data_IF_840760225684
#
_entry.id   IF_840760225684
#
_cell.length_a   1.000
_cell.length_b   1.000
_cell.length_c   1.000
_cell.angle_alpha   90.00
_cell.angle_beta   90.00
_cell.angle_gamma   90.00
#
_symmetry.space_group_name_H-M   'P 1'
#
loop_
_entity.id
_entity.type
_entity.pdbx_description
1 polymer ?
#
# COMPACT_ATOMS: atom_id res chain seq x y z
N UNK A 1 -20.06 -28.27 11.26
CA UNK A 1 -18.43 -28.20 11.74
C UNK A 1 -18.25 -28.38 12.74
N UNK A 2 -17.00 -27.98 13.36
CA UNK A 2 -16.02 -28.48 15.11
C UNK A 2 -16.64 -27.35 15.86
N UNK A 3 -17.31 -26.03 15.29
CA UNK A 3 -17.49 -24.66 16.07
C UNK A 3 -15.84 -23.92 16.48
N UNK A 4 -15.21 -24.37 15.49
CA UNK A 4 -14.17 -23.22 15.58
C UNK A 4 -13.78 -21.91 14.71
N UNK A 5 -13.29 -20.90 14.82
CA UNK A 5 -13.26 -19.44 14.35
C UNK A 5 -12.98 -19.29 12.90
N UNK A 6 -12.11 -20.61 12.81
CA UNK A 6 -11.33 -20.91 11.42
C UNK A 6 -10.93 -22.63 10.93
N UNK A 7 -10.48 -22.88 9.83
CA UNK A 7 -9.21 -23.92 10.02
C UNK A 7 -8.09 -24.07 11.00
N UNK A 8 -8.11 -24.83 11.77
CA UNK A 8 -7.12 -25.03 12.65
C UNK A 8 -5.55 -25.01 12.10
N UNK A 9 -5.44 -24.92 10.96
CA UNK A 9 -3.58 -24.98 10.22
C UNK A 9 -3.48 -23.47 9.52
N UNK A 10 -2.36 -23.00 10.08
CA UNK A 10 -2.14 -21.40 9.52
C UNK A 10 -1.56 -21.48 8.15
N UNK A 11 -0.99 -22.95 7.78
CA UNK A 11 -0.76 -23.31 6.35
C UNK A 11 -1.06 -24.41 5.86
N UNK A 12 -1.61 -24.67 4.72
CA UNK A 12 -2.14 -25.89 3.94
C UNK A 12 -1.00 -26.25 2.66
N UNK A 13 -0.45 -27.60 2.52
CA UNK A 13 0.26 -28.11 1.52
C UNK A 13 -0.48 -28.99 0.69
N UNK A 14 -1.07 -28.41 -0.43
CA UNK A 14 -1.62 -29.38 -1.47
C UNK A 14 -0.78 -30.25 -1.75
N UNK A 15 -1.34 -31.66 -2.45
CA UNK A 15 -0.06 -32.74 -3.69
C UNK A 15 0.23 -31.70 -5.03
N UNK A 16 -0.76 -31.34 -5.18
CA UNK A 16 0.11 -30.35 -6.31
C UNK A 16 1.22 -29.61 -5.83
N UNK A 17 1.17 -29.50 -4.88
CA UNK A 17 2.35 -28.42 -4.16
C UNK A 17 2.26 -26.57 -4.47
N UNK A 18 0.72 -26.81 -4.27
CA UNK A 18 0.30 -25.10 -3.53
C UNK A 18 0.77 -25.07 -2.49
N UNK A 19 0.55 -23.81 -1.85
CA UNK A 19 0.62 -23.33 -0.35
C UNK A 19 -0.70 -22.96 -0.28
N UNK A 20 -1.25 -22.83 0.90
CA UNK A 20 -2.49 -21.98 1.22
C UNK A 20 -2.14 -21.30 2.31
N UNK A 21 -2.69 -19.88 2.59
CA UNK A 21 -2.77 -19.87 4.01
C UNK A 21 -3.98 -20.12 4.15
N UNK A 22 -4.21 -20.64 5.76
CA UNK A 22 -5.46 -21.52 5.80
C UNK A 22 -6.05 -20.34 6.95
N UNK A 23 -5.43 -20.30 8.57
CA UNK A 23 -5.71 -19.69 9.44
C UNK A 23 -5.84 -18.08 9.15
N UNK A 24 -7.07 -17.22 8.99
CA UNK A 24 -6.47 -16.03 8.45
C UNK A 24 -6.05 -15.15 9.75
N UNK A 25 -4.81 -14.33 9.57
CA UNK A 25 -4.26 -13.48 9.82
C UNK A 25 -4.75 -12.03 10.15
N UNK A 26 -4.69 -11.34 8.27
CA UNK A 26 -5.50 -10.41 8.14
C UNK A 26 -5.36 -10.14 6.81
N UNK A 27 -6.51 -9.23 5.95
CA UNK A 27 -6.21 -8.94 4.91
C UNK A 27 -4.87 -8.57 4.00
N UNK A 28 -4.53 -9.12 2.91
CA UNK A 28 -3.29 -8.61 2.55
C UNK A 28 -3.39 -7.81 1.34
N UNK A 29 -2.67 -7.40 0.96
CA UNK A 29 -2.85 -6.60 -0.14
C UNK A 29 -2.26 -7.78 -1.76
N UNK A 30 -2.94 -7.26 -2.98
CA UNK A 30 -2.62 -8.33 -3.97
C UNK A 30 -1.10 -8.98 -4.45
N UNK A 31 -0.35 -8.28 -4.04
CA UNK A 31 1.57 -8.68 -4.18
C UNK A 31 1.84 -9.09 -2.55
N UNK A 32 1.37 -8.75 -1.43
CA UNK A 32 1.84 -9.01 0.00
C UNK A 32 1.88 -11.01 -0.31
N UNK A 33 3.25 -11.69 0.57
CA UNK A 33 3.16 -12.89 0.50
C UNK A 33 2.50 -13.31 1.81
N UNK A 34 1.10 -13.57 1.65
CA UNK A 34 0.44 -14.26 2.78
C UNK A 34 1.26 -15.69 4.22
N UNK A 35 1.67 -14.42 5.38
CA UNK A 35 2.33 -14.60 6.37
C UNK A 35 1.83 -15.58 7.54
N UNK A 36 0.41 -15.65 7.66
CA UNK A 36 -0.25 -16.48 8.84
C UNK A 36 0.41 -14.51 9.97
N UNK A 37 0.35 -13.89 9.67
CA UNK A 37 1.45 -12.86 10.73
C UNK A 37 0.27 -11.37 10.55
N UNK A 38 -0.06 -10.82 11.58
CA UNK A 38 -0.68 -9.22 12.15
C UNK A 38 0.71 -8.82 12.48
N UNK A 39 1.41 -7.85 12.78
CA UNK A 39 2.34 -6.84 13.08
C UNK A 39 3.44 -8.05 14.06
N UNK A 40 3.78 -8.64 13.09
CA UNK A 40 4.90 -10.13 13.67
C UNK A 40 4.45 -10.57 14.55
N UNK A 41 3.12 -10.84 14.77
CA UNK A 41 2.51 -11.97 15.55
C UNK A 41 1.63 -13.09 14.62
N UNK A 42 2.00 -14.38 15.16
CA UNK A 42 1.25 -15.40 14.17
C UNK A 42 0.01 -15.49 14.80
N UNK A 43 -1.23 -15.50 13.75
CA UNK A 43 -2.83 -16.56 13.93
C UNK A 43 -2.50 -17.54 14.73
N UNK A 44 -3.19 -17.31 15.99
CA UNK A 44 -3.14 -18.29 17.34
C UNK A 44 -3.68 -19.51 15.85
N UNK A 45 -2.95 -20.85 16.62
CA UNK A 45 -3.86 -21.82 15.46
C UNK A 45 -4.89 -23.13 16.10
N UNK A 46 -5.56 -23.84 15.55
CA UNK A 46 -6.22 -24.88 16.55
C UNK A 46 -5.78 -26.49 16.28
N UNK A 47 -4.75 -26.98 16.05
CA UNK A 47 -3.91 -27.32 15.18
C UNK A 47 -3.35 -28.44 16.29
N UNK A 48 -2.94 -28.12 17.39
CA UNK A 48 -2.32 -29.16 18.67
C UNK A 48 -2.92 -28.43 19.98
N UNK A 49 -3.24 -29.40 20.69
CA UNK A 49 -4.10 -28.32 21.91
C UNK A 49 -3.14 -28.31 22.92
N UNK A 50 -2.45 -27.69 23.31
CA UNK A 50 -1.39 -26.59 24.50
C UNK A 50 -0.51 -25.95 23.79
N UNK A 51 -0.47 -26.44 22.49
CA UNK A 51 1.06 -25.84 21.78
C UNK A 51 0.56 -24.79 20.83
N UNK A 52 -1.01 -24.06 20.43
CA UNK A 52 -1.36 -22.93 19.61
C UNK A 52 -0.47 -21.79 19.82
N UNK A 53 -0.50 -21.58 20.78
CA UNK A 53 -0.06 -20.15 20.73
C UNK A 53 1.77 -20.40 20.51
N UNK A 54 2.19 -19.50 19.58
CA UNK A 54 3.63 -19.01 19.08
C UNK A 54 4.40 -20.31 18.52
N UNK A 55 3.15 -21.04 17.79
CA UNK A 55 3.63 -22.18 17.13
C UNK A 55 2.93 -21.92 15.37
N UNK A 56 3.48 -22.60 14.56
CA UNK A 56 3.06 -22.59 13.30
C UNK A 56 2.24 -23.68 12.51
N UNK A 57 1.14 -24.06 12.65
CA UNK A 57 0.79 -25.58 12.15
C UNK A 57 0.76 -25.39 10.28
N UNK A 58 1.60 -26.35 9.70
CA UNK A 58 1.96 -26.54 8.71
C UNK A 58 0.98 -28.05 7.78
N UNK A 59 -0.20 -27.91 7.29
CA UNK A 59 -1.07 -29.25 7.23
C UNK A 59 0.14 -29.80 5.84
N UNK A 60 0.01 -31.06 5.06
CA UNK A 60 0.13 -31.43 4.03
C UNK A 60 -1.41 -32.12 3.73
N UNK A 61 -1.44 -31.97 3.21
CA UNK A 61 -3.11 -33.44 2.66
C UNK A 61 -2.58 -34.23 2.43
N UNK A 62 -3.08 -35.11 2.73
CA UNK A 62 -3.68 -36.37 2.56
C UNK A 62 -3.16 -37.73 3.73
N UNK A 63 -3.17 -38.77 3.70
CA UNK A 63 -2.71 -39.81 4.65
C UNK A 63 -1.08 -40.34 4.57
N UNK A 64 -0.66 -40.15 5.07
CA UNK A 64 0.56 -40.50 5.29
C UNK A 64 1.53 -41.80 6.09
N UNK A 65 0.12 -42.02 6.60
CA UNK A 65 0.61 -43.71 7.33
C UNK A 65 0.89 -44.63 6.72
N UNK A 66 1.07 -44.91 5.52
CA UNK A 66 1.61 -45.72 4.37
C UNK A 66 2.31 -45.18 3.29
N UNK A 67 1.77 -43.94 2.90
CA UNK A 67 1.91 -43.30 1.90
C UNK A 67 2.83 -42.36 1.84
N UNK A 68 3.67 -41.87 0.91
CA UNK A 68 4.67 -40.76 0.83
C UNK A 68 4.21 -39.84 0.17
N UNK A 69 4.28 -37.97 1.17
CA UNK A 69 3.85 -37.27 -0.06
C UNK A 69 4.27 -36.80 -1.20
N UNK A 70 3.60 -36.78 -1.93
CA UNK A 70 3.72 -35.90 -3.45
C UNK A 70 5.15 -35.72 -3.39
N UNK A 71 6.06 -35.54 -4.64
CA UNK A 71 7.35 -34.78 -4.49
C UNK A 71 7.26 -33.30 -4.41
N UNK A 72 6.21 -33.12 -5.69
CA UNK A 72 5.96 -31.29 -5.38
C UNK A 72 5.52 -30.50 -3.82
N UNK A 73 4.75 -31.29 -3.58
CA UNK A 73 4.29 -31.49 -1.61
C UNK A 73 5.52 -31.03 -1.01
N UNK A 74 6.48 -32.29 -0.78
CA UNK A 74 7.00 -32.12 -0.13
C UNK A 74 8.38 -31.71 -0.44
N UNK A 75 8.77 -30.92 -1.61
CA UNK A 75 9.49 -29.35 -1.92
C UNK A 75 8.92 -28.05 -1.56
N UNK A 76 7.56 -27.98 -1.41
CA UNK A 76 6.68 -26.89 -1.15
C UNK A 76 6.60 -26.61 0.55
N UNK A 77 6.66 -27.42 1.12
CA UNK A 77 6.72 -27.87 2.87
C UNK A 77 8.07 -27.91 2.76
N UNK A 78 9.15 -27.79 2.79
CA UNK A 78 10.51 -28.06 3.03
C UNK A 78 10.74 -26.02 2.91
N UNK A 79 10.38 -25.79 2.01
CA UNK A 79 10.25 -24.41 1.42
C UNK A 79 9.58 -23.34 2.40
N UNK A 80 8.58 -23.66 2.66
CA UNK A 80 7.34 -23.02 3.96
C UNK A 80 8.34 -22.87 4.79
N UNK A 81 8.59 -24.18 5.30
CA UNK A 81 9.72 -24.48 6.82
C UNK A 81 11.02 -23.58 6.89
N UNK A 82 11.23 -23.53 5.28
CA UNK A 82 12.75 -22.66 5.49
C UNK A 82 12.29 -21.56 5.42
N UNK A 83 11.28 -21.15 4.99
CA UNK A 83 10.99 -19.13 4.93
C UNK A 83 10.25 -19.11 6.03
N UNK A 84 9.44 -19.72 7.24
CA UNK A 84 9.22 -19.76 8.40
C UNK A 84 10.70 -20.02 9.49
N UNK A 85 11.07 -20.12 9.41
CA UNK A 85 12.69 -21.02 10.50
C UNK A 85 13.62 -19.61 9.87
N UNK A 86 14.02 -19.15 8.83
CA UNK A 86 14.95 -18.00 8.60
C UNK A 86 14.21 -17.01 9.08
N UNK A 87 12.81 -16.58 8.78
CA UNK A 87 12.52 -14.63 9.07
C UNK A 87 12.03 -15.14 10.65
N UNK A 88 12.41 -15.40 11.46
CA UNK A 88 12.09 -15.92 12.85
C UNK A 88 13.33 -16.35 13.62
N UNK A 89 14.82 -17.00 12.58
CA UNK A 89 15.83 -17.00 13.27
C UNK A 89 15.99 -18.77 13.92
N UNK A 90 15.28 -19.10 13.41
CA UNK A 90 14.99 -20.18 14.25
C UNK A 90 16.49 -21.53 13.68
N UNK A 91 17.05 -22.20 14.25
CA UNK A 91 17.63 -23.39 13.92
C UNK A 91 17.30 -24.72 13.41
N UNK A 92 17.04 -25.06 11.70
CA UNK A 92 15.85 -26.14 11.66
C UNK A 92 16.33 -27.41 12.19
N UNK A 93 17.78 -27.51 12.31
CA UNK A 93 17.94 -28.47 13.40
C UNK A 93 18.06 -28.88 14.56
N UNK A 94 18.22 -27.77 15.34
CA UNK A 94 17.49 -27.48 16.83
C UNK A 94 16.74 -28.01 17.32
N UNK A 95 16.70 -27.40 18.81
CA UNK A 95 15.62 -27.55 19.87
C UNK A 95 15.35 -26.69 20.67
N UNK A 96 14.23 -26.29 21.25
CA UNK A 96 14.56 -25.25 22.18
C UNK A 96 13.64 -25.43 23.55
N UNK A 97 13.31 -25.00 24.50
CA UNK A 97 12.27 -25.31 25.70
C UNK A 97 11.07 -24.68 24.99
N UNK A 98 10.08 -25.03 24.63
CA UNK A 98 8.66 -24.40 24.47
C UNK A 98 8.10 -24.04 25.70
N UNK A 99 7.57 -22.91 25.63
CA UNK A 99 6.69 -22.28 27.11
C UNK A 99 5.76 -21.70 26.06
N UNK A 100 4.18 -22.21 26.72
CA UNK A 100 3.07 -21.51 26.47
C UNK A 100 2.85 -20.09 26.87
N UNK A 101 2.82 -19.13 26.40
CA UNK A 101 2.84 -17.85 26.83
C UNK A 101 1.12 -17.86 27.41
N UNK A 102 0.10 -18.47 26.88
CA UNK A 102 -0.76 -18.37 28.09
C UNK A 102 -1.51 -19.48 29.37
N UNK A 103 -0.69 -20.51 29.09
CA UNK A 103 -1.09 -21.07 29.51
C UNK A 103 0.37 -21.74 30.83
N UNK A 104 1.60 -21.65 30.31
CA UNK A 104 3.21 -21.31 30.97
C UNK A 104 3.15 -22.98 30.64
N UNK A 105 2.30 -24.06 30.37
CA UNK A 105 3.21 -25.16 29.57
C UNK A 105 4.15 -25.24 29.13
N UNK A 106 5.26 -26.25 30.14
CA UNK A 106 6.40 -26.31 28.76
C UNK A 106 6.54 -27.42 28.29
N UNK A 107 7.70 -27.68 27.27
CA UNK A 107 8.04 -28.80 26.50
C UNK A 107 9.39 -29.14 25.57
N UNK A 108 10.15 -29.73 25.58
CA UNK A 108 11.38 -29.60 25.07
C UNK A 108 11.26 -30.42 23.25
N UNK A 109 10.96 -29.27 22.58
CA UNK A 109 10.76 -29.46 21.32
C UNK A 109 11.84 -29.10 20.26
N UNK A 110 12.18 -30.10 19.13
CA UNK A 110 12.48 -29.50 17.61
C UNK A 110 12.43 -28.08 17.36
N UNK A 111 12.52 -27.44 17.05
CA UNK A 111 12.23 -26.63 16.14
C UNK A 111 11.01 -26.79 14.99
N UNK A 112 11.21 -28.09 14.31
CA UNK A 112 10.56 -28.78 13.23
C UNK A 112 10.03 -29.62 13.86
N UNK A 113 9.15 -29.57 14.67
CA UNK A 113 8.54 -30.85 15.34
C UNK A 113 7.11 -31.83 14.49
N UNK A 114 6.72 -32.78 14.36
CA UNK A 114 5.79 -33.12 13.91
C UNK A 114 4.38 -33.38 15.10
N UNK A 115 3.21 -33.50 15.04
CA UNK A 115 2.22 -33.09 15.55
C UNK A 115 1.73 -34.23 16.69
N UNK A 116 2.50 -35.34 16.78
CA UNK A 116 2.89 -36.63 17.63
C UNK A 116 4.40 -36.19 18.46
N UNK A 117 4.99 -35.02 18.10
CA UNK A 117 6.59 -34.92 19.09
C UNK A 117 5.63 -34.47 20.32
N UNK A 118 4.33 -33.75 20.08
CA UNK A 118 3.57 -33.21 20.83
C UNK A 118 2.04 -33.00 21.38
N UNK A 119 1.50 -34.13 21.01
CA UNK A 119 0.35 -34.72 21.37
C UNK A 119 0.16 -36.36 21.04
N UNK A 120 -0.44 -36.76 21.97
CA UNK A 120 -1.20 -38.30 21.68
C UNK A 120 -1.74 -37.89 20.21
N UNK A 121 -1.19 -38.57 18.74
CA UNK A 121 -1.96 -38.70 17.75
C UNK A 121 -0.83 -39.40 16.39
N UNK A 122 -1.27 -39.96 15.72
CA UNK A 122 -0.73 -40.61 14.71
C UNK A 122 -0.52 -39.32 13.39
N UNK A 123 -0.72 -38.23 13.56
CA UNK A 123 -0.35 -37.65 13.11
C UNK A 123 1.13 -36.98 13.32
N UNK A 124 1.96 -36.63 11.90
CA UNK A 124 1.56 -36.78 10.51
C UNK A 124 1.83 -37.69 9.48
N UNK A 125 1.33 -38.91 10.19
CA UNK A 125 1.85 -40.49 9.49
C UNK A 125 2.90 -40.66 9.67
N UNK A 126 3.34 -42.19 9.64
CA UNK A 126 4.76 -43.18 9.70
C UNK A 126 5.56 -42.39 8.19
N UNK A 127 5.27 -42.32 7.60
CA UNK A 127 6.15 -41.75 6.44
C UNK A 127 6.43 -40.79 6.37
N UNK A 128 5.60 -39.77 6.86
CA UNK A 128 6.36 -37.97 7.08
C UNK A 128 7.00 -37.90 8.15
N UNK A 129 6.32 -38.40 9.02
CA UNK A 129 7.35 -38.39 10.24
C UNK A 129 8.71 -39.44 10.30
N UNK A 130 8.63 -40.70 10.02
CA UNK A 130 10.34 -40.88 9.29
C UNK A 130 11.37 -40.03 8.58
N UNK A 131 10.74 -39.12 7.31
CA UNK A 131 11.34 -38.25 7.09
C UNK A 131 11.62 -36.98 7.61
N UNK A 132 11.28 -36.60 8.90
CA UNK A 132 11.59 -35.45 10.09
C UNK A 132 13.16 -34.70 9.85
N UNK A 133 14.64 -35.65 9.97
CA UNK A 133 15.24 -35.41 10.18
C UNK A 133 15.98 -35.11 8.53
N UNK A 134 15.62 -35.64 7.60
CA UNK A 134 15.80 -35.05 6.23
C UNK A 134 15.02 -33.68 6.00
N UNK A 135 14.20 -33.53 6.35
CA UNK A 135 13.33 -32.70 6.35
C UNK A 135 14.40 -31.00 6.78
N UNK A 136 14.56 -31.22 7.90
CA UNK A 136 15.00 -30.55 9.03
C UNK A 136 16.63 -30.07 7.99
N UNK A 137 17.17 -30.76 7.69
CA UNK A 137 18.53 -30.85 7.00
C UNK A 137 18.23 -30.22 5.35
N UNK A 138 17.10 -30.38 4.75
CA UNK A 138 16.97 -30.17 3.71
C UNK A 138 16.44 -28.44 3.93
N UNK A 139 16.05 -27.99 5.06
CA UNK A 139 15.49 -26.61 5.76
C UNK A 139 16.83 -25.91 5.69
N UNK A 140 17.61 -26.70 6.54
CA UNK A 140 19.03 -25.89 6.87
C UNK A 140 19.74 -25.57 5.82
N UNK A 141 19.74 -26.37 4.83
CA UNK A 141 20.30 -26.37 3.25
C UNK A 141 19.72 -25.33 2.33
N UNK A 142 18.43 -25.13 2.67
CA UNK A 142 17.60 -24.16 1.38
C UNK A 142 18.01 -23.08 2.61
N UNK A 143 18.00 -22.62 3.58
CA UNK A 143 18.60 -21.29 4.65
C UNK A 143 20.12 -21.07 4.24
N UNK A 144 20.72 -21.84 4.74
CA UNK A 144 22.31 -22.30 4.38
C UNK A 144 23.14 -22.26 2.92
N UNK A 145 21.94 -22.33 1.77
CA UNK A 145 22.27 -22.31 0.36
C UNK A 145 22.45 -20.58 0.46
N UNK A 146 22.40 -19.69 1.30
CA UNK A 146 22.71 -17.98 1.76
C UNK A 146 21.74 -17.45 0.46
N UNK A 147 20.25 -17.81 1.12
CA UNK A 147 18.43 -17.07 0.60
C UNK A 147 19.21 -15.70 1.66
N UNK A 148 19.44 -14.96 0.87
CA UNK A 148 19.58 -13.40 1.44
C UNK A 148 17.74 -12.91 1.93
N UNK A 149 17.65 -12.35 3.02
CA UNK A 149 16.38 -11.39 3.14
C UNK A 149 16.71 -10.16 2.32
N UNK A 150 15.98 -9.93 1.65
CA UNK A 150 15.75 -9.01 0.65
C UNK A 150 14.84 -7.33 1.36
N UNK A 151 15.42 -6.06 0.93
CA UNK A 151 14.61 -4.89 1.10
C UNK A 151 14.68 -4.15 -0.20
N UNK A 152 13.20 -3.63 -0.23
CA UNK A 152 12.69 -2.61 -1.33
C UNK A 152 12.19 -1.54 -0.87
N UNK A 153 13.06 -0.49 -1.21
CA UNK A 153 13.11 1.09 -0.81
C UNK A 153 12.34 1.52 -1.99
N UNK A 154 11.13 2.56 -1.47
CA UNK A 154 10.42 3.40 -2.45
C UNK A 154 10.84 4.69 -1.94
N UNK A 155 10.32 6.07 -2.40
CA UNK A 155 10.38 7.14 -2.41
C UNK A 155 9.23 8.03 -3.39
N UNK A 156 8.36 8.82 -3.41
CA UNK A 156 7.88 10.09 -4.39
C UNK A 156 9.16 11.07 -4.29
N UNK A 157 9.72 12.01 -5.56
CA UNK A 157 9.87 12.94 -5.80
C UNK A 157 9.38 13.99 -5.25
N UNK A 158 8.00 14.16 -5.16
CA UNK A 158 6.87 15.12 -4.70
C UNK A 158 6.01 14.15 -3.47
N UNK A 159 6.02 14.41 -2.54
CA UNK A 159 4.86 14.44 -1.70
C UNK A 159 3.67 14.86 -2.19
N UNK A 160 3.32 15.66 -3.14
CA UNK A 160 1.94 16.51 -3.48
C UNK A 160 2.67 16.95 -4.96
N UNK A 161 1.60 16.96 -5.76
CA UNK A 161 1.68 17.43 -7.31
C UNK A 161 0.35 18.16 -7.78
N UNK A 162 0.29 19.30 -8.60
CA UNK A 162 -0.80 18.71 -9.47
C UNK A 162 -1.27 18.03 -10.52
N UNK A 163 -2.65 18.19 -10.41
CA UNK A 163 -3.25 16.42 -11.22
C UNK A 163 -2.50 16.66 -12.75
N UNK A 164 -1.95 15.44 -13.26
CA UNK A 164 -1.78 14.75 -14.59
C UNK A 164 -0.19 15.13 -14.56
N UNK A 165 0.26 16.26 -13.33
CA UNK A 165 1.77 16.11 -13.24
C UNK A 165 2.61 15.06 -12.96
N UNK A 166 4.12 14.90 -13.41
CA UNK A 166 4.53 14.32 -13.35
C UNK A 166 5.25 13.88 -12.06
N UNK A 167 5.29 12.62 -11.59
CA UNK A 167 5.81 12.30 -10.10
C UNK A 167 6.52 11.23 -10.90
N UNK A 168 7.86 10.84 -9.83
CA UNK A 168 8.79 10.22 -10.02
C UNK A 168 8.84 9.01 -8.47
N UNK A 169 8.61 8.16 -8.88
CA UNK A 169 8.82 7.09 -7.43
C UNK A 169 9.39 5.75 -7.70
N UNK A 170 10.62 6.33 -6.76
CA UNK A 170 12.30 5.54 -7.33
C UNK A 170 12.46 4.96 -5.74
N UNK A 171 13.74 3.91 -6.06
CA UNK A 171 14.24 3.29 -4.68
C UNK A 171 15.41 2.35 -5.44
N UNK A 172 15.69 1.22 -4.32
CA UNK A 172 16.82 0.61 -4.30
C UNK A 172 16.09 -1.01 -3.84
N UNK A 173 16.26 -1.95 -4.80
CA UNK A 173 16.41 -3.28 -4.32
C UNK A 173 17.84 -3.66 -3.80
N UNK A 174 18.11 -4.29 -2.63
CA UNK A 174 19.06 -4.83 -2.08
C UNK A 174 18.48 -5.93 -0.98
N UNK A 175 20.14 -6.61 -1.02
CA UNK A 175 20.12 -7.69 0.04
C UNK A 175 19.66 -6.56 2.02
N UNK A 176 19.34 -7.18 2.80
CA UNK A 176 19.35 -6.46 3.85
C UNK A 176 20.86 -6.24 4.57
N UNK A 177 22.02 -6.74 3.88
CA UNK A 177 22.68 -6.39 4.48
C UNK A 177 23.27 -5.46 3.17
N UNK A 178 23.37 -4.98 2.15
CA UNK A 178 23.27 -3.65 1.47
C UNK A 178 23.45 -3.70 0.01
N UNK A 179 23.62 -5.24 -0.13
CA UNK A 179 24.13 -5.66 -1.44
C UNK A 179 22.90 -5.33 -2.46
N UNK A 180 23.71 -4.81 -3.85
CA UNK A 180 22.82 -4.21 -4.86
C UNK A 180 22.15 -5.77 -5.28
N UNK A 181 20.75 -5.73 -5.65
CA UNK A 181 20.39 -6.40 -6.73
C UNK A 181 20.01 -6.18 -8.16
N UNK A 182 20.85 -6.15 -9.00
CA UNK A 182 20.98 -5.86 -10.42
C UNK A 182 19.95 -7.17 -11.02
N UNK A 183 19.47 -5.74 -12.01
CA UNK A 183 18.53 -6.71 -13.67
C UNK A 183 17.42 -7.64 -13.07
N UNK A 184 17.14 -7.27 -11.88
CA UNK A 184 15.85 -8.07 -11.17
C UNK A 184 14.10 -7.34 -11.56
N UNK A 185 13.65 -8.17 -11.65
CA UNK A 185 12.27 -7.92 -12.12
C UNK A 185 11.36 -7.41 -11.20
N UNK A 186 11.07 -6.18 -10.98
CA UNK A 186 10.31 -5.70 -9.90
C UNK A 186 8.24 -6.12 -10.67
N UNK A 187 7.40 -6.04 -9.59
CA UNK A 187 6.50 -5.76 -9.98
C UNK A 187 5.47 -4.14 -8.93
N UNK A 188 5.21 -3.28 -9.66
CA UNK A 188 4.60 -2.26 -9.22
C UNK A 188 2.91 -2.73 -9.41
N UNK A 189 2.40 -1.81 -8.42
CA UNK A 189 0.54 -1.27 -7.87
C UNK A 189 0.99 -0.16 -7.96
N UNK A 190 -0.57 0.33 -8.64
CA UNK A 190 -0.99 1.55 -7.83
C UNK A 190 -2.39 1.43 -7.67
N UNK A 191 -2.37 2.17 -6.62
CA UNK A 191 -4.27 2.39 -6.50
C UNK A 191 -4.30 4.02 -6.37
N UNK A 192 -5.21 4.24 -7.41
CA UNK A 192 -5.92 5.98 -7.05
C UNK A 192 -6.97 5.33 -6.01
N UNK A 193 -7.17 6.76 -5.51
CA UNK A 193 -8.09 6.56 -4.23
C UNK A 193 -9.62 6.41 -4.39
N UNK A 194 -10.20 5.53 -3.66
CA UNK A 194 -11.55 5.54 -4.37
C UNK A 194 -11.54 4.10 -5.16
N UNK A 195 -10.62 3.67 -5.93
CA UNK A 195 -10.21 2.63 -6.43
C UNK A 195 -9.55 1.27 -5.95
N UNK A 196 -9.40 0.17 -6.43
CA UNK A 196 -8.84 -0.80 -5.48
C UNK A 196 -7.40 -1.31 -6.22
N UNK A 197 -6.74 -1.60 -5.82
CA UNK A 197 -4.83 -2.19 -6.21
C UNK A 197 -5.22 -2.97 -7.30
N UNK A 198 -4.52 -2.17 -8.34
CA UNK A 198 -3.89 -2.53 -9.92
C UNK A 198 -2.38 -2.96 -10.01
N UNK A 199 -2.40 -4.04 -10.64
CA UNK A 199 -1.32 -4.23 -11.41
C UNK A 199 -0.65 -3.44 -12.36
N UNK A 200 0.30 -2.11 -12.13
CA UNK A 200 0.69 -1.33 -13.49
C UNK A 200 2.04 -2.46 -13.62
N UNK A 201 3.24 -1.62 -14.53
CA UNK A 201 4.20 -2.03 -15.35
C UNK A 201 4.84 -2.65 -14.24
N UNK A 202 5.09 -3.50 -15.10
CA UNK A 202 6.98 -4.56 -14.20
C UNK A 202 8.12 -3.56 -14.70
N UNK A 203 9.00 -3.25 -13.88
CA UNK A 203 10.54 -3.20 -14.04
C UNK A 203 11.86 -3.66 -13.97
N UNK A 204 12.62 -3.04 -14.27
CA UNK A 204 14.06 -3.76 -13.92
C UNK A 204 14.95 -3.37 -13.04
N UNK A 205 15.47 -3.72 -12.21
CA UNK A 205 16.62 -2.80 -11.15
C UNK A 205 17.72 -2.62 -12.35
N UNK A 206 18.54 -1.50 -12.30
CA UNK A 206 19.82 -1.18 -12.70
C UNK A 206 21.01 -1.92 -12.19
N UNK A 207 22.07 -1.42 -12.18
CA UNK A 207 23.06 -2.14 -12.04
C UNK A 207 23.41 -1.95 -10.84
N UNK A 208 22.83 -0.96 -9.92
CA UNK A 208 23.00 -0.88 -8.46
C UNK A 208 21.48 -0.93 -7.73
N UNK A 209 21.11 -1.83 -8.13
CA UNK A 209 19.55 -2.45 -7.91
C UNK A 209 18.27 -1.07 -7.57
N UNK A 210 18.66 0.21 -8.19
CA UNK A 210 18.31 1.32 -8.60
C UNK A 210 16.91 0.83 -9.66
N UNK A 211 15.69 1.47 -8.93
CA UNK A 211 14.65 1.35 -9.91
C UNK A 211 13.71 2.84 -9.93
N UNK A 212 13.55 3.29 -10.88
CA UNK A 212 12.43 4.10 -11.48
C UNK A 212 10.77 4.36 -11.81
N UNK A 213 10.12 5.15 -11.65
CA UNK A 213 8.65 4.90 -12.12
C UNK A 213 8.26 6.61 -11.95
N UNK A 214 8.12 6.61 -13.69
CA UNK A 214 7.00 7.84 -13.69
C UNK A 214 5.92 7.64 -13.79
N UNK A 215 4.68 8.46 -13.31
CA UNK A 215 3.26 8.81 -12.82
C UNK A 215 2.70 10.15 -13.27
N UNK A 216 1.44 9.93 -14.00
CA UNK A 216 1.07 11.09 -13.74
C UNK A 216 -0.18 11.27 -12.84
N UNK A 217 -0.13 10.73 -11.60
CA UNK A 217 -1.86 10.55 -11.39
C UNK A 217 -2.52 11.74 -11.34
N UNK A 218 -4.15 11.92 -11.93
CA UNK A 218 -5.42 12.61 -12.02
C UNK A 218 -5.61 12.56 -10.52
N UNK A 219 -5.76 11.86 -9.52
CA UNK A 219 -5.85 11.58 -8.03
C UNK A 219 -5.09 11.67 -7.11
N UNK A 220 -5.59 11.45 -5.92
CA UNK A 220 -4.27 11.29 -4.82
C UNK A 220 -4.24 9.58 -4.82
N UNK A 221 -2.92 8.93 -5.09
CA UNK A 221 -2.38 7.74 -5.36
C UNK A 221 -1.24 6.81 -4.48
N UNK A 222 -1.77 5.90 -4.25
CA UNK A 222 -1.06 4.89 -3.66
C UNK A 222 0.00 3.95 -4.46
N UNK A 223 1.21 3.92 -4.54
CA UNK A 223 2.27 3.16 -5.09
C UNK A 223 3.39 2.02 -4.21
N UNK A 224 3.19 0.89 -4.81
CA UNK A 224 3.74 -0.02 -4.10
C UNK A 224 4.47 -0.78 -4.92
N UNK A 225 6.05 -1.48 -4.65
CA UNK A 225 6.46 -2.17 -5.02
C UNK A 225 7.07 -3.92 -4.58
N UNK A 226 7.09 -4.39 -5.59
CA UNK A 226 7.27 -6.30 -4.85
C UNK A 226 8.25 -6.54 -5.81
N UNK A 227 9.64 -6.91 -5.00
CA UNK A 227 9.83 -8.19 -5.91
C UNK A 227 9.48 -9.79 -4.70
N UNK A 228 9.44 -10.71 -6.12
CA UNK A 228 9.13 -12.11 -5.70
C UNK A 228 9.96 -12.95 -5.15
N UNK A 229 11.34 -12.83 -5.19
CA UNK A 229 12.55 -13.68 -4.63
C UNK A 229 12.78 -13.95 -5.69
N UNK A 230 13.80 -15.29 -5.81
CA UNK A 230 14.71 -15.44 -6.32
C UNK A 230 15.19 -17.17 -5.72
N UNK A 231 15.95 -17.54 -6.43
CA UNK A 231 17.46 -19.05 -6.27
C UNK A 231 17.53 -18.73 -4.79
N UNK A 232 18.18 -17.51 -4.64
CA UNK A 232 19.32 -16.92 -3.67
C UNK A 232 18.79 -16.18 -3.16
N UNK A 233 17.44 -15.66 -2.71
CA UNK A 233 17.27 -14.52 -2.38
C UNK A 233 15.37 -14.29 -2.30
N UNK A 234 15.25 -13.87 -1.01
CA UNK A 234 13.69 -14.51 -0.50
C UNK A 234 12.85 -12.67 -1.11
N UNK A 235 11.50 -12.99 -1.10
CA UNK A 235 10.64 -11.60 -1.93
C UNK A 235 10.90 -10.98 -0.56
N UNK A 236 10.63 -9.48 -1.53
CA UNK A 236 10.25 -8.82 -0.20
C UNK A 236 9.53 -7.22 -1.44
N UNK A 237 8.82 -6.18 -0.34
CA UNK A 237 7.59 -5.33 -0.42
C UNK A 237 8.22 -4.18 -0.46
N UNK A 238 7.75 -3.26 -0.77
CA UNK A 238 7.92 -1.71 -0.26
C UNK A 238 7.07 -1.15 0.53
N UNK A 239 7.39 -0.22 1.50
CA UNK A 239 6.05 0.50 2.06
C UNK A 239 5.26 1.29 0.89
N UNK A 240 4.31 1.71 1.62
CA UNK A 240 3.26 1.88 0.62
C UNK A 240 3.39 3.66 0.48
N UNK A 241 4.35 3.89 -0.79
CA UNK A 241 4.45 5.55 -0.99
C UNK A 241 3.38 6.17 -1.55
N UNK A 242 3.15 7.47 -1.04
CA UNK A 242 1.47 8.32 -1.06
C UNK A 242 2.00 9.67 -1.81
N UNK A 243 1.26 9.37 -3.11
CA UNK A 243 1.17 11.16 -3.46
C UNK A 243 -0.19 12.00 -3.17
N UNK A 244 -0.13 13.12 -2.89
CA UNK A 244 -1.00 13.66 -2.74
C UNK A 244 -1.32 14.57 -4.63
N UNK A 245 -2.56 14.40 -4.69
CA UNK A 245 -2.84 15.43 -6.53
C UNK A 245 -3.97 16.68 -5.83
N UNK A 246 -3.20 17.64 -5.81
CA UNK A 246 -4.35 18.86 -5.92
C UNK A 246 -5.00 19.02 -7.47
N UNK A 247 -5.71 18.88 -7.24
CA UNK A 247 -6.85 19.37 -8.71
C UNK A 247 -6.15 21.13 -9.48
N UNK A 248 -6.15 21.05 -10.43
CA UNK A 248 -6.35 22.15 -11.71
C UNK A 248 -7.65 22.95 -10.96
N UNK A 249 -7.36 24.30 -10.49
CA UNK A 249 -8.46 25.02 -10.23
C UNK A 249 -8.30 26.20 -11.40
N UNK A 250 -9.37 26.08 -12.17
CA UNK A 250 -9.34 27.74 -13.60
C UNK A 250 -10.67 28.86 -12.66
N UNK A 251 -10.01 29.55 -13.06
CA UNK A 251 -10.93 31.10 -12.87
C UNK A 251 -10.60 31.99 -13.95
N UNK A 252 -12.26 32.84 -14.09
CA UNK A 252 -12.39 33.12 -14.98
C UNK A 252 -13.84 34.60 -14.47
N UNK A 253 -13.39 35.77 -14.70
CA UNK A 253 -14.36 36.74 -14.40
C UNK A 253 -15.58 36.86 -15.71
N UNK A 254 -16.60 36.84 -15.48
CA UNK A 254 -17.60 37.49 -16.46
C UNK A 254 -18.06 39.02 -16.61
N UNK A 255 -18.51 39.35 -17.62
CA UNK A 255 -18.82 40.66 -18.03
C UNK A 255 -17.82 42.09 -18.04
N UNK A 256 -16.73 41.29 -17.69
CA UNK A 256 -15.44 42.77 -17.73
C UNK A 256 -15.10 42.48 -19.27
N UNK A 257 -14.05 44.18 -19.28
CA UNK A 257 -12.95 44.09 -20.68
C UNK A 257 -11.82 43.83 -20.34
N UNK A 258 -10.82 42.96 -20.53
CA UNK A 258 -9.97 42.61 -20.45
C UNK A 258 -8.77 43.67 -20.96
N UNK A 259 -7.93 44.60 -20.26
CA UNK A 259 -6.32 45.33 -20.52
C UNK A 259 -5.44 45.16 -19.24
N UNK A 260 -4.11 44.49 -20.04
CA UNK A 260 -3.20 44.70 -19.46
C UNK A 260 -3.01 43.13 -18.79
N UNK A 261 -3.99 42.24 -18.52
CA UNK A 261 -4.13 41.04 -17.65
C UNK A 261 -5.06 41.80 -16.71
N UNK A 262 -5.80 42.61 -16.37
CA UNK A 262 -6.46 42.65 -15.27
C UNK A 262 -8.14 42.95 -16.18
N UNK A 263 -8.89 42.66 -15.78
CA UNK A 263 -10.71 42.97 -15.88
C UNK A 263 -11.16 44.15 -15.09
N UNK A 264 -11.39 44.78 -16.28
CA UNK A 264 -12.10 45.78 -15.80
C UNK A 264 -13.88 45.97 -16.20
N UNK A 265 -13.87 46.73 -15.10
CA UNK A 265 -15.63 46.65 -14.67
C UNK A 265 -16.56 48.30 -14.54
N UNK A 266 -17.62 48.04 -15.26
CA UNK A 266 -18.27 49.67 -14.91
C UNK A 266 -18.27 49.84 -13.35
N UNK A 267 -18.16 51.39 -13.40
CA UNK A 267 -18.19 52.10 -11.89
C UNK A 267 -19.60 51.59 -11.16
N UNK A 268 -20.66 51.25 -11.71
CA UNK A 268 -22.03 50.85 -10.62
C UNK A 268 -21.90 49.14 -10.82
N UNK A 269 -20.87 48.49 -10.58
CA UNK A 269 -20.54 46.69 -10.88
C UNK A 269 -20.81 47.18 -8.90
N UNK A 270 -21.90 46.39 -8.72
CA UNK A 270 -22.29 46.03 -7.35
C UNK A 270 -21.80 44.10 -6.99
N UNK A 271 -21.66 43.45 -8.18
CA UNK A 271 -21.42 42.55 -7.75
C UNK A 271 -20.45 41.47 -9.28
N UNK A 272 -19.98 40.40 -8.99
CA UNK A 272 -18.68 39.92 -10.23
C UNK A 272 -19.24 38.44 -10.21
N UNK A 273 -19.84 38.03 -11.50
CA UNK A 273 -20.37 36.74 -12.21
C UNK A 273 -18.44 36.03 -11.80
N UNK A 274 -17.95 35.24 -11.10
CA UNK A 274 -16.80 34.30 -11.48
C UNK A 274 -17.56 32.55 -11.41
N UNK A 275 -16.56 32.55 -12.65
CA UNK A 275 -17.01 31.21 -13.31
C UNK A 275 -15.36 30.27 -13.42
N UNK A 276 -15.57 28.87 -13.95
CA UNK A 276 -14.50 28.44 -13.60
C UNK A 276 -14.75 26.59 -13.74
N UNK A 277 -13.47 25.78 -14.00
CA UNK A 277 -13.51 24.93 -13.94
C UNK A 277 -12.17 23.83 -12.92
N UNK A 278 -12.84 22.62 -12.40
CA UNK A 278 -11.81 21.59 -11.25
C UNK A 278 -11.82 20.25 -12.17
N UNK A 279 -10.58 20.55 -12.67
CA UNK A 279 -9.99 18.88 -13.12
C UNK A 279 -9.01 18.39 -12.30
N UNK A 280 -9.34 17.00 -12.55
CA UNK A 280 -10.13 16.20 -13.01
C UNK A 280 -11.82 16.91 -12.37
N UNK A 281 -12.75 16.52 -12.84
CA UNK A 281 -15.06 16.82 -12.51
C UNK A 281 -14.34 15.92 -11.25
N UNK A 282 -15.19 16.89 -10.07
CA UNK A 282 -15.76 16.47 -8.55
C UNK A 282 -17.07 16.90 -8.58
N UNK A 283 -17.81 15.39 -9.39
CA UNK A 283 -19.19 15.42 -9.16
C UNK A 283 -20.26 15.47 -7.59
N UNK A 284 -19.56 16.03 -6.57
CA UNK A 284 -20.13 16.49 -5.35
C UNK A 284 -19.75 17.28 -4.20
N UNK A 285 -19.00 18.49 -4.91
CA UNK A 285 -18.22 19.27 -3.89
C UNK A 285 -18.80 20.44 -4.40
N UNK A 286 -18.05 21.28 -3.06
CA UNK A 286 -18.36 23.13 -3.89
C UNK A 286 -16.80 23.86 -3.75
N UNK A 287 -16.73 24.76 -4.48
CA UNK A 287 -15.84 25.67 -4.42
C UNK A 287 -15.96 26.70 -3.84
N UNK A 288 -15.03 27.27 -2.66
CA UNK A 288 -15.30 28.19 -2.07
C UNK A 288 -14.01 29.58 -2.88
N UNK A 289 -14.87 30.33 -3.39
CA UNK A 289 -14.38 31.53 -4.02
C UNK A 289 -14.42 32.87 -2.89
N UNK A 290 -13.05 33.25 -3.00
CA UNK A 290 -12.54 34.61 -2.29
C UNK A 290 -12.80 36.21 -3.25
N UNK A 291 -13.36 37.25 -2.68
CA UNK A 291 -12.70 38.45 -3.49
C UNK A 291 -11.70 39.02 -2.55
N UNK A 292 -11.13 39.72 -2.87
CA UNK A 292 -9.94 40.32 -2.03
C UNK A 292 -9.87 42.16 -2.26
N UNK A 293 -10.27 42.69 -1.73
CA UNK A 293 -10.02 44.54 -2.37
C UNK A 293 -8.68 45.03 -1.74
N UNK A 294 -7.78 45.53 -2.61
CA UNK A 294 -6.44 45.63 -2.99
C UNK A 294 -6.67 47.20 -2.17
N UNK A 295 -5.61 47.57 -0.71
CA UNK A 295 -5.61 48.39 -0.27
C UNK A 295 -3.87 48.11 0.11
N UNK A 296 -3.68 49.75 1.09
CA UNK A 296 -2.43 50.27 1.07
C UNK A 296 -1.90 49.33 2.27
N UNK A 297 -2.68 48.93 3.27
CA UNK A 297 -2.50 47.60 4.51
C UNK A 297 -2.36 46.53 3.99
N UNK A 298 -2.78 45.98 2.21
CA UNK A 298 -2.65 44.90 1.90
C UNK A 298 -4.02 44.56 1.90
N UNK A 299 -4.42 43.22 0.94
CA UNK A 299 -5.46 43.05 0.57
C UNK A 299 -6.59 42.03 1.58
N UNK A 300 -8.07 43.32 1.96
CA UNK A 300 -8.64 43.53 2.87
C UNK A 300 -9.64 42.15 2.39
N UNK A 301 -10.12 40.92 3.05
CA UNK A 301 -11.36 40.23 2.61
C UNK A 301 -12.73 41.18 1.97
N UNK A 302 -13.45 41.26 0.57
CA UNK A 302 -14.47 41.44 0.36
C UNK A 302 -15.83 41.07 0.31
N UNK A 303 -15.47 39.39 -0.47
CA UNK A 303 -16.75 38.57 -0.05
C UNK A 303 -16.07 36.77 -0.17
N UNK A 304 -16.71 36.36 0.32
CA UNK A 304 -16.23 34.88 -0.11
C UNK A 304 -18.11 34.33 -0.50
N UNK A 305 -17.91 33.36 -0.94
CA UNK A 305 -18.94 32.87 -1.83
C UNK A 305 -18.81 30.72 -1.66
N UNK A 306 -20.06 30.29 -1.86
CA UNK A 306 -19.32 29.02 -2.02
C UNK A 306 -20.43 28.42 -3.19
N UNK A 307 -19.94 28.20 -4.46
CA UNK A 307 -20.72 27.58 -5.70
C UNK A 307 -19.96 25.89 -5.72
N UNK A 308 -21.73 25.54 -6.36
CA UNK A 308 -21.89 23.95 -6.34
C UNK A 308 -20.93 24.04 -7.79
N UNK A 309 -20.07 22.84 -7.68
CA UNK A 309 -19.85 21.92 -9.22
C UNK A 309 -20.89 21.34 -9.68
N UNK A 310 -20.93 21.45 -10.80
CA UNK A 310 -21.50 20.65 -11.92
C UNK A 310 -20.77 19.45 -11.74
N UNK A 311 -21.37 18.27 -13.01
CA UNK A 311 -20.21 17.33 -12.81
C UNK A 311 -19.34 17.03 -13.77
N UNK A 312 -19.46 17.74 -15.20
CA UNK A 312 -18.13 18.26 -15.80
C UNK A 312 -16.79 19.10 -14.74
N UNK A 313 -17.15 19.63 -13.71
CA UNK A 313 -16.41 19.99 -12.85
C UNK A 313 -16.73 21.72 -12.88
N UNK A 314 -17.62 22.08 -13.82
CA UNK A 314 -17.95 23.94 -13.88
C UNK A 314 -18.18 24.06 -12.69
N UNK A 315 -18.07 25.75 -12.28
CA UNK A 315 -18.99 26.23 -11.36
C UNK A 315 -19.20 27.78 -11.55
N UNK A 316 -20.17 28.19 -11.11
CA UNK A 316 -20.52 29.84 -11.17
C UNK A 316 -20.92 30.54 -9.23
N UNK A 317 -20.10 31.32 -9.35
CA UNK A 317 -20.49 32.32 -8.33
C UNK A 317 -20.98 33.96 -8.31
N UNK A 318 -22.02 34.36 -7.58
CA UNK A 318 -21.89 35.87 -7.97
C UNK A 318 -21.52 36.15 -6.52
N UNK A 319 -20.80 37.36 -6.18
CA UNK A 319 -19.79 37.64 -5.18
C UNK A 319 -20.26 39.04 -5.21
N UNK A 320 -20.82 39.85 -4.18
CA UNK A 320 -20.60 41.28 -3.81
C UNK A 320 -19.32 41.89 -4.23
N UNK A 321 -19.37 43.10 -4.63
CA UNK A 321 -18.17 44.42 -4.66
C UNK A 321 -18.46 45.57 -4.20
N UNK A 322 -17.95 46.25 -3.25
CA UNK A 322 -18.40 47.82 -3.14
C UNK A 322 -17.26 48.67 -3.05
N UNK A 323 -17.86 49.36 -4.06
CA UNK A 323 -17.19 50.65 -4.43
C UNK A 323 -15.66 50.57 -5.87
N UNK A 324 -15.33 51.86 -5.71
CA UNK A 324 -13.66 51.81 -7.36
C UNK A 324 -13.01 51.17 -6.32
N UNK A 325 -11.68 50.42 -7.50
CA UNK A 325 -10.51 49.67 -6.75
C UNK A 325 -10.16 48.75 -7.40
N UNK A 326 -9.15 48.07 -7.17
CA UNK A 326 -8.63 47.16 -7.38
C UNK A 326 -9.21 45.95 -6.20
N UNK A 327 -9.03 44.56 -7.09
CA UNK A 327 -9.37 43.63 -6.40
C UNK A 327 -8.82 42.32 -6.43
N UNK A 328 -9.11 41.08 -6.04
CA UNK A 328 -7.99 39.86 -6.52
C UNK A 328 -9.31 38.76 -6.34
N UNK A 329 -9.72 37.87 -7.09
CA UNK A 329 -10.56 36.52 -6.79
C UNK A 329 -9.65 35.10 -6.90
N UNK A 330 -9.72 34.53 -6.45
CA UNK A 330 -9.57 33.02 -5.89
C UNK A 330 -10.65 32.40 -5.53
N UNK A 331 -10.63 30.74 -6.11
CA UNK A 331 -11.51 29.54 -5.78
C UNK A 331 -10.20 28.86 -5.48
N UNK A 332 -10.94 28.09 -4.36
CA UNK A 332 -10.49 27.00 -3.61
C UNK A 332 -11.59 25.86 -3.52
N UNK A 333 -10.71 24.79 -3.35
CA UNK A 333 -11.52 23.68 -2.73
C UNK A 333 -10.45 22.88 -2.05
N UNK A 334 -11.28 22.62 -1.36
CA UNK A 334 -10.87 21.62 0.43
C UNK A 334 -10.13 20.30 0.11
N UNK A 335 -9.48 20.02 0.70
CA UNK A 335 -9.30 18.41 0.67
C UNK A 335 -10.51 17.34 0.64
N UNK A 336 -10.20 16.20 0.43
CA UNK A 336 -10.81 15.15 0.46
C UNK A 336 -10.36 14.24 0.21
N UNK A 337 -11.13 12.87 -0.10
CA UNK A 337 -11.34 11.86 0.07
C UNK A 337 -10.22 11.63 -1.78
N UNK A 338 -10.63 11.82 -2.39
CA UNK A 338 -9.67 11.56 -3.87
C UNK A 338 -8.67 12.71 -4.37
N UNK A 339 -8.29 13.97 -3.63
CA UNK A 339 -7.39 14.84 -3.62
C UNK A 339 -6.85 15.79 -2.51
N UNK A 340 -6.31 16.53 -2.77
CA UNK A 340 -5.76 17.24 -1.75
C UNK A 340 -6.08 18.52 -2.07
N UNK A 341 -6.20 19.84 -1.35
CA UNK A 341 -6.42 21.01 -1.70
C UNK A 341 -5.87 21.39 -3.05
N UNK A 342 -6.62 21.79 -3.44
CA UNK A 342 -6.75 23.33 -4.87
C UNK A 342 -6.80 24.51 -4.82
N UNK A 343 -6.13 25.24 -5.48
CA UNK A 343 -6.52 27.00 -5.53
C UNK A 343 -6.31 27.33 -7.30
N UNK A 344 -6.61 28.31 -7.31
CA UNK A 344 -6.61 28.67 -8.52
C UNK A 344 -5.50 30.06 -8.84
N UNK A 345 -4.75 30.02 -9.79
CA UNK A 345 -4.00 31.85 -9.86
C UNK A 345 -4.54 32.69 -9.28
N UNK A 346 -4.13 33.61 -8.42
CA UNK A 346 -4.99 34.94 -8.93
C UNK A 346 -5.49 35.59 -10.19
N UNK A 347 -6.73 36.16 -9.47
CA UNK A 347 -7.55 36.97 -11.25
C UNK A 347 -7.34 37.88 -10.67
N UNK A 348 -6.51 39.19 -10.97
CA UNK A 348 -7.26 40.57 -10.58
C UNK A 348 -8.07 41.39 -11.50
N UNK A 349 -8.65 42.48 -10.88
CA UNK A 349 -9.75 42.67 -11.66
C UNK A 349 -9.73 44.52 -11.28
N UNK A 350 -10.78 45.54 -11.99
CA UNK A 350 -10.68 46.85 -11.26
C UNK A 350 -11.69 46.86 -11.48
N UNK A 351 -12.46 48.05 -10.14
CA UNK A 351 -14.20 48.46 -10.86
C UNK A 351 -13.61 49.80 -11.16
N UNK A 352 -14.09 50.41 -12.16
CA UNK A 352 -13.30 51.71 -12.61
C UNK A 352 -14.06 52.60 -11.90
N UNK A 353 -12.81 53.67 -11.57
CA UNK A 353 -13.15 55.15 -11.61
C UNK A 353 -14.00 56.09 -12.30
N UNK A 354 -14.69 56.47 -11.59
CA UNK A 354 -15.88 58.17 -12.83
C UNK A 354 -14.69 58.43 -14.11
#
# INVERSE_FOLDING_TARGET
>A
TRGWCDIGYNFVVAPDGRLFEGRWARTYKPWETHTGEKDGAIATGAHVAGFNSGSVGVSVMGDFTRARPARRARRTLVRALAWEADRHNLAPRGRHLYRNPETGLTARLPFIAGHRDAGFTACPGDRLYAARRRIRNRVASVIGAGKRNTVVTAAASARRITAGGIVRVSGRLATRRGDALAHRRLRTYVRPDGAPWTRHRSLRTGPKGEWSLALSPMRDERVAVAYRGGRRTWGATSDTVSVRVAPLVGLRLAGGTVAGGVVHYPRDTTSIVVTGRVTPAHSRRAVKVVIRKSGASGDALEAAGRAALDDDGTFSATLPVSGTGRYRAVAKIKRHRDHATGRSPASAFEVDPA
#
